data_IF_065319044470
#
_entry.id   IF_065319044470
#
_cell.length_a   1.000
_cell.length_b   1.000
_cell.length_c   1.000
_cell.angle_alpha   90.00
_cell.angle_beta   90.00
_cell.angle_gamma   90.00
#
_symmetry.space_group_name_H-M   'P 1'
#
loop_
_entity.id
_entity.type
_entity.pdbx_description
1 polymer ?
#
# COMPACT_ATOMS: atom_id res chain seq x y z
N UNK A 1 23.56 -26.32 10.00
CA UNK A 1 23.08 -24.92 9.22
C UNK A 1 21.85 -24.64 8.08
N UNK A 2 21.29 -23.50 8.73
CA UNK A 2 19.82 -23.47 7.70
C UNK A 2 19.84 -22.75 6.36
N UNK A 3 19.23 -23.53 5.40
CA UNK A 3 19.05 -22.47 4.32
C UNK A 3 17.73 -21.80 4.19
N UNK A 4 17.31 -20.94 4.14
CA UNK A 4 16.06 -20.10 4.01
C UNK A 4 15.86 -19.86 2.56
N UNK A 5 14.60 -20.57 2.22
CA UNK A 5 14.05 -19.75 0.78
C UNK A 5 12.96 -18.55 0.81
N UNK A 6 13.21 -17.63 0.56
CA UNK A 6 11.57 -16.84 0.78
C UNK A 6 11.10 -16.73 -0.79
N UNK A 7 9.40 -17.06 -0.69
CA UNK A 7 8.86 -17.20 -2.01
C UNK A 7 7.81 -15.72 -1.98
N UNK A 8 8.13 -14.91 -2.65
CA UNK A 8 6.85 -13.87 -3.12
C UNK A 8 5.81 -14.69 -3.98
N UNK A 9 4.63 -15.37 -2.93
CA UNK A 9 3.36 -15.87 -3.46
C UNK A 9 2.89 -14.91 -4.37
N UNK A 10 2.66 -13.36 -4.16
CA UNK A 10 1.97 -12.57 -5.45
C UNK A 10 2.31 -13.33 -7.10
N UNK A 11 3.53 -13.52 -7.25
CA UNK A 11 4.65 -13.82 -7.99
C UNK A 11 4.23 -15.20 -8.46
N UNK A 12 3.49 -16.09 -7.86
CA UNK A 12 3.17 -17.26 -7.77
C UNK A 12 1.37 -17.85 -8.08
N UNK A 13 1.07 -16.83 -8.57
CA UNK A 13 -0.95 -16.96 -8.37
C UNK A 13 -0.93 -17.75 -9.33
N UNK A 14 -0.48 -17.89 -10.52
CA UNK A 14 -0.77 -19.28 -11.60
C UNK A 14 -0.52 -19.99 -11.28
N UNK A 15 0.73 -20.60 -10.85
CA UNK A 15 1.28 -21.71 -10.30
C UNK A 15 0.28 -22.74 -9.12
N UNK A 16 -0.09 -21.29 -8.51
CA UNK A 16 -1.08 -21.96 -7.08
C UNK A 16 -2.41 -21.91 -7.38
N UNK A 17 -2.97 -21.68 -8.59
CA UNK A 17 -4.36 -21.84 -8.99
C UNK A 17 -4.13 -23.08 -9.69
N UNK A 18 -3.25 -23.36 -10.64
CA UNK A 18 -3.16 -24.20 -11.89
C UNK A 18 -2.79 -26.02 -11.01
N UNK A 19 -2.20 -25.82 -10.07
CA UNK A 19 -1.16 -27.31 -9.53
C UNK A 19 -1.67 -27.38 -8.61
N UNK A 20 -1.63 -28.56 -8.24
CA UNK A 20 -1.91 -29.20 -7.19
C UNK A 20 -0.76 -29.48 -6.36
N UNK A 21 -1.46 -28.91 -4.60
CA UNK A 21 -0.50 -28.68 -3.58
C UNK A 21 0.63 -30.16 -3.32
N UNK A 22 -0.39 -31.28 -3.35
CA UNK A 22 0.20 -32.69 -3.10
C UNK A 22 1.57 -32.88 -4.21
N UNK A 23 0.90 -32.57 -5.30
CA UNK A 23 2.13 -32.84 -6.53
C UNK A 23 3.37 -31.89 -6.22
N UNK A 24 2.96 -30.73 -5.91
CA UNK A 24 4.85 -29.99 -5.50
C UNK A 24 4.91 -30.05 -4.34
N UNK A 25 3.98 -30.78 -3.69
CA UNK A 25 5.15 -31.26 -2.07
C UNK A 25 5.41 -32.59 -2.19
N UNK A 26 4.99 -33.47 -2.53
CA UNK A 26 5.14 -34.99 -2.93
C UNK A 26 6.81 -34.95 -3.88
N UNK A 27 6.69 -33.90 -4.92
CA UNK A 27 8.28 -34.36 -6.01
C UNK A 27 9.15 -32.73 -5.16
N UNK A 28 10.24 -33.18 -4.87
CA UNK A 28 11.50 -32.77 -4.44
C UNK A 28 12.40 -31.57 -5.72
N UNK A 29 11.75 -32.15 -7.03
CA UNK A 29 11.88 -31.89 -8.38
C UNK A 29 10.88 -30.82 -8.74
N UNK A 30 9.40 -30.70 -8.32
CA UNK A 30 8.43 -29.84 -8.63
C UNK A 30 9.00 -28.56 -7.19
N UNK A 31 8.74 -29.18 -6.52
CA UNK A 31 9.38 -28.29 -4.94
C UNK A 31 10.10 -26.88 -5.35
N UNK A 32 11.56 -27.93 -6.07
CA UNK A 32 12.32 -26.80 -5.73
C UNK A 32 11.89 -25.96 -7.13
N UNK A 33 11.50 -26.08 -8.32
CA UNK A 33 10.79 -24.98 -9.00
C UNK A 33 9.76 -24.17 -8.68
N UNK A 34 9.29 -24.67 -7.61
CA UNK A 34 8.08 -23.57 -6.70
C UNK A 34 8.96 -22.58 -6.06
N UNK A 35 10.41 -22.95 -5.36
CA UNK A 35 11.17 -22.29 -4.78
C UNK A 35 12.11 -21.54 -5.67
N UNK A 36 11.79 -21.41 -7.22
CA UNK A 36 12.57 -20.68 -8.12
C UNK A 36 14.03 -21.10 -8.41
N UNK A 37 14.25 -22.40 -7.66
CA UNK A 37 15.58 -22.68 -8.12
C UNK A 37 16.32 -22.79 -9.63
N UNK A 38 17.32 -22.86 -10.09
CA UNK A 38 17.50 -22.92 -11.27
C UNK A 38 17.67 -24.34 -11.65
N UNK A 39 17.05 -24.99 -12.79
CA UNK A 39 17.08 -26.22 -13.61
C UNK A 39 18.53 -26.68 -13.10
N UNK A 40 18.86 -27.81 -12.79
CA UNK A 40 20.13 -28.72 -13.71
C UNK A 40 21.74 -27.94 -12.26
N UNK A 41 21.43 -27.17 -11.45
CA UNK A 41 21.88 -25.86 -10.64
C UNK A 41 22.74 -26.94 -9.46
N UNK A 42 23.93 -26.60 -8.99
CA UNK A 42 23.84 -27.55 -7.69
C UNK A 42 23.26 -26.93 -6.72
N UNK A 43 22.41 -25.62 -6.49
CA UNK A 43 21.49 -25.29 -5.70
C UNK A 43 20.62 -26.67 -5.36
N UNK A 44 20.04 -26.74 -6.80
CA UNK A 44 18.82 -27.76 -6.84
C UNK A 44 19.45 -29.51 -6.62
N UNK A 45 20.43 -29.40 -6.78
CA UNK A 45 20.97 -30.78 -5.90
C UNK A 45 21.25 -30.62 -4.43
N UNK A 46 21.83 -29.93 -4.20
CA UNK A 46 21.77 -29.46 -2.76
C UNK A 46 20.18 -29.67 -2.24
N UNK A 47 19.16 -29.02 -2.62
CA UNK A 47 18.13 -28.46 -2.11
C UNK A 47 17.51 -30.10 -2.10
N UNK A 48 17.12 -30.95 -3.24
CA UNK A 48 17.01 -32.21 -3.11
C UNK A 48 17.02 -32.82 -2.14
N UNK A 49 18.57 -33.03 -1.93
CA UNK A 49 19.27 -33.68 -1.02
C UNK A 49 18.79 -33.59 0.47
N UNK A 50 19.07 -32.21 0.75
CA UNK A 50 18.49 -31.76 2.01
C UNK A 50 16.80 -31.74 2.52
N UNK A 51 16.03 -32.00 1.59
CA UNK A 51 14.94 -32.45 1.29
C UNK A 51 14.11 -33.37 1.88
N UNK A 52 15.05 -33.97 1.45
CA UNK A 52 14.95 -36.01 1.17
C UNK A 52 15.65 -36.53 2.43
N UNK A 53 16.94 -35.91 3.07
CA UNK A 53 17.61 -36.65 3.96
C UNK A 53 17.67 -35.97 5.18
N UNK A 54 17.61 -34.50 4.95
CA UNK A 54 17.78 -33.82 6.05
C UNK A 54 18.70 -33.21 6.07
N UNK A 55 20.10 -33.49 5.44
CA UNK A 55 21.12 -33.28 5.20
C UNK A 55 21.68 -32.25 3.56
N UNK A 56 22.85 -31.76 3.74
CA UNK A 56 23.76 -31.09 4.68
C UNK A 56 22.79 -29.74 5.45
N UNK A 57 21.58 -29.41 4.93
CA UNK A 57 21.19 -27.91 5.53
C UNK A 57 19.48 -28.31 5.67
N UNK A 58 18.82 -27.88 6.91
CA UNK A 58 17.80 -27.65 7.34
C UNK A 58 17.15 -26.64 6.37
N UNK A 59 16.28 -26.96 5.64
CA UNK A 59 15.56 -26.13 4.69
C UNK A 59 14.55 -25.22 5.52
N UNK A 60 14.37 -24.04 5.35
CA UNK A 60 13.13 -23.30 5.80
C UNK A 60 12.78 -22.14 5.02
N UNK A 61 11.54 -22.31 4.64
CA UNK A 61 10.37 -21.31 3.39
C UNK A 61 9.93 -20.15 4.30
N UNK A 62 9.87 -19.18 3.65
CA UNK A 62 9.53 -18.08 4.33
C UNK A 62 8.07 -18.08 2.80
N UNK A 63 6.87 -18.18 3.20
CA UNK A 63 5.80 -17.15 2.10
C UNK A 63 5.76 -16.30 2.41
N UNK A 64 6.11 -15.16 1.72
CA UNK A 64 5.48 -13.52 1.64
C UNK A 64 4.31 -13.31 0.76
N UNK A 65 3.51 -12.27 0.65
CA UNK A 65 2.74 -11.50 0.56
C UNK A 65 1.60 -12.93 0.66
N UNK A 66 1.34 -12.99 1.62
CA UNK A 66 -0.02 -14.30 1.61
C UNK A 66 -1.33 -13.10 1.13
N UNK A 67 -1.28 -12.27 1.80
CA UNK A 67 -2.68 -11.31 1.77
C UNK A 67 -2.60 -11.08 0.47
N UNK A 68 -2.02 -11.06 -0.73
CA UNK A 68 -1.89 -10.17 -2.28
C UNK A 68 -2.34 -11.36 -3.26
N UNK A 69 -2.74 -12.55 -2.75
CA UNK A 69 -3.07 -13.88 -3.38
C UNK A 69 -4.77 -13.99 -3.18
N UNK A 70 -5.23 -14.69 -4.11
CA UNK A 70 -6.67 -14.94 -4.09
C UNK A 70 -7.20 -15.71 -3.32
N UNK A 71 -8.29 -15.80 -3.18
CA UNK A 71 -8.90 -16.92 -1.50
C UNK A 71 -8.39 -18.29 -2.04
N UNK A 72 -8.73 -19.09 -3.40
CA UNK A 72 -8.65 -20.04 -4.06
C UNK A 72 -6.81 -20.44 -3.75
N UNK A 73 -6.14 -19.58 -3.94
CA UNK A 73 -4.74 -19.61 -4.14
C UNK A 73 -4.10 -19.95 -2.37
N UNK A 74 -5.18 -18.74 -1.47
CA UNK A 74 -4.36 -18.63 -0.08
C UNK A 74 -4.83 -20.37 0.71
N UNK A 75 -6.29 -21.09 0.09
CA UNK A 75 -6.14 -22.23 0.60
C UNK A 75 -5.21 -23.98 0.18
N UNK A 76 -4.91 -23.10 -0.96
CA UNK A 76 -4.00 -23.81 -1.99
C UNK A 76 -2.73 -23.84 -1.49
N UNK A 77 -2.07 -22.97 -1.01
CA UNK A 77 -0.78 -22.74 -0.01
C UNK A 77 -0.89 -23.02 1.53
N UNK A 78 -2.01 -22.82 2.34
CA UNK A 78 -2.11 -23.52 3.71
C UNK A 78 -2.05 -24.56 3.62
N UNK A 79 -2.90 -25.54 2.28
CA UNK A 79 -2.35 -26.60 1.72
C UNK A 79 -1.12 -27.40 1.39
N UNK A 80 -0.57 -26.85 0.75
CA UNK A 80 0.92 -26.95 1.03
C UNK A 80 2.14 -26.81 1.44
N UNK A 81 1.56 -25.70 3.29
CA UNK A 81 2.16 -25.19 4.42
C UNK A 81 1.70 -26.60 4.92
N UNK A 82 0.97 -27.46 5.14
CA UNK A 82 0.32 -28.28 5.94
C UNK A 82 1.41 -30.01 5.64
N UNK A 83 1.36 -30.08 4.22
CA UNK A 83 2.52 -30.77 3.25
C UNK A 83 3.71 -31.01 4.07
N UNK A 84 4.29 -29.63 3.64
CA UNK A 84 5.08 -29.19 4.08
C UNK A 84 6.19 -29.37 5.49
N UNK A 85 5.13 -29.35 6.66
CA UNK A 85 5.24 -28.92 7.86
C UNK A 85 5.06 -30.57 8.28
N UNK A 86 4.46 -31.61 7.75
CA UNK A 86 4.33 -32.58 7.72
C UNK A 86 5.38 -33.95 7.41
N UNK A 87 6.65 -32.90 6.44
CA UNK A 87 7.87 -33.43 6.22
C UNK A 87 8.79 -32.81 7.04
N UNK A 88 8.69 -32.42 7.98
CA UNK A 88 9.34 -31.51 8.71
C UNK A 88 10.08 -30.36 8.65
N UNK A 89 10.03 -29.84 7.02
CA UNK A 89 10.13 -28.45 6.87
C UNK A 89 9.70 -27.37 7.93
N UNK A 90 10.51 -26.22 7.85
CA UNK A 90 9.85 -25.12 8.27
C UNK A 90 9.61 -23.98 7.55
N UNK A 91 7.62 -24.16 7.83
CA UNK A 91 7.80 -22.96 6.77
C UNK A 91 6.92 -21.56 7.80
N UNK A 92 7.29 -20.67 7.57
CA UNK A 92 7.25 -18.82 7.65
C UNK A 92 5.92 -18.42 6.95
N UNK A 93 5.22 -18.02 7.23
CA UNK A 93 4.06 -16.98 6.23
C UNK A 93 4.03 -15.74 7.05
N UNK A 94 4.39 -14.42 6.20
CA UNK A 94 3.94 -13.26 6.33
C UNK A 94 2.90 -13.09 5.53
N UNK A 95 1.61 -12.15 6.10
CA UNK A 95 0.42 -11.56 5.90
C UNK A 95 0.10 -10.50 7.14
N UNK A 96 -0.80 -9.70 6.44
CA UNK A 96 -1.87 -8.50 7.32
C UNK A 96 -2.36 -9.37 8.46
N UNK A 97 -2.37 -8.71 9.63
CA UNK A 97 -3.06 -8.91 10.69
C UNK A 97 -4.75 -9.46 10.18
N UNK A 98 -5.54 -9.09 9.60
CA UNK A 98 -6.40 -9.47 9.35
C UNK A 98 -6.59 -10.99 8.74
N UNK A 99 -5.62 -12.23 8.60
CA UNK A 99 -5.53 -12.89 8.05
C UNK A 99 -5.41 -13.85 9.13
N UNK A 100 -4.49 -13.40 10.63
CA UNK A 100 -4.55 -14.32 11.84
C UNK A 100 -4.58 -14.67 12.67
N UNK A 101 -6.39 -14.57 12.78
CA UNK A 101 -7.07 -15.85 13.61
C UNK A 101 -7.11 -17.01 12.71
N UNK A 102 -7.78 -16.48 11.42
CA UNK A 102 -8.14 -17.47 10.55
C UNK A 102 -6.51 -18.54 9.71
N UNK A 103 -5.33 -18.02 10.36
CA UNK A 103 -3.84 -18.67 10.07
C UNK A 103 -3.57 -19.70 11.24
N UNK A 104 -3.74 -18.90 12.41
CA UNK A 104 -4.05 -19.56 13.51
C UNK A 104 -4.77 -21.12 13.65
N UNK A 105 -6.12 -20.91 13.50
CA UNK A 105 -7.04 -21.30 13.28
C UNK A 105 -6.80 -22.98 12.46
N UNK A 106 -6.44 -22.29 11.12
CA UNK A 106 -6.53 -23.93 9.69
C UNK A 106 -4.71 -24.37 10.31
N UNK A 107 -4.03 -23.73 10.68
CA UNK A 107 -2.00 -24.11 10.58
C UNK A 107 -2.22 -24.74 12.19
N UNK A 108 -3.25 -24.53 13.78
CA UNK A 108 -2.72 -24.68 15.11
C UNK A 108 -1.51 -24.21 15.32
N UNK A 109 -1.40 -23.16 15.17
CA UNK A 109 0.21 -22.22 15.63
C UNK A 109 -0.37 -20.76 16.01
N UNK A 110 0.74 -20.17 17.07
CA UNK A 110 0.67 -18.62 17.19
C UNK A 110 1.50 -17.92 16.34
N UNK A 111 0.70 -17.10 16.11
CA UNK A 111 1.49 -16.08 15.18
C UNK A 111 1.98 -14.98 15.87
N UNK A 112 2.97 -14.33 15.12
CA UNK A 112 3.60 -12.91 15.77
C UNK A 112 3.83 -11.76 14.65
N UNK A 113 3.14 -10.89 15.92
CA UNK A 113 3.31 -9.64 14.72
C UNK A 113 4.71 -8.64 14.93
N UNK A 114 4.81 -7.86 13.74
CA UNK A 114 5.82 -7.40 13.59
C UNK A 114 5.48 -5.68 14.10
N UNK A 115 6.02 -5.59 15.43
CA UNK A 115 6.05 -4.65 16.19
C UNK A 115 6.20 -2.62 15.30
N UNK A 116 5.32 -2.01 15.48
CA UNK A 116 6.14 -0.34 14.54
C UNK A 116 7.20 -0.20 15.35
N UNK A 117 8.01 0.78 14.43
CA UNK A 117 9.17 1.09 15.07
C UNK A 117 8.72 1.99 16.22
N UNK A 118 9.68 1.96 17.50
CA UNK A 118 9.95 2.40 18.66
C UNK A 118 10.93 3.82 18.10
N UNK A 119 11.08 4.30 19.08
CA UNK A 119 11.85 6.19 18.96
C UNK A 119 13.18 5.88 18.45
N UNK A 120 13.62 4.45 18.98
CA UNK A 120 15.27 4.51 19.00
C UNK A 120 15.44 3.65 17.57
N UNK A 121 14.24 3.03 17.74
CA UNK A 121 14.70 2.20 15.88
C UNK A 121 14.14 3.37 14.65
N UNK A 122 13.98 4.16 14.85
CA UNK A 122 13.64 5.61 13.91
C UNK A 122 14.79 6.06 14.30
N UNK A 123 15.35 6.57 15.04
CA UNK A 123 16.92 7.25 15.28
C UNK A 123 17.76 6.13 14.72
N UNK A 124 17.64 5.48 15.14
CA UNK A 124 19.14 4.71 14.60
C UNK A 124 18.75 4.21 12.55
N UNK A 125 17.72 4.15 12.02
CA UNK A 125 17.38 3.69 11.01
C UNK A 125 17.58 5.23 10.22
N UNK A 126 17.50 6.40 10.49
CA UNK A 126 17.99 7.64 9.88
C UNK A 126 19.29 7.88 10.17
N UNK A 127 19.98 7.24 11.04
CA UNK A 127 21.36 7.47 11.42
C UNK A 127 21.99 6.60 9.77
N UNK A 128 21.80 5.59 9.95
CA UNK A 128 22.04 4.21 9.03
C UNK A 128 21.95 4.57 7.59
N UNK A 129 20.53 5.87 7.45
CA UNK A 129 20.18 5.96 5.76
C UNK A 129 21.22 6.68 5.73
N UNK A 130 21.41 7.85 6.40
CA UNK A 130 22.38 9.23 6.01
C UNK A 130 24.07 8.77 6.01
N UNK A 131 24.02 7.19 6.62
CA UNK A 131 25.77 7.01 6.55
C UNK A 131 25.95 6.26 5.07
N UNK A 132 24.85 5.63 4.46
CA UNK A 132 25.08 5.12 3.19
C UNK A 132 25.15 5.97 2.04
N UNK A 133 24.54 7.56 1.98
CA UNK A 133 24.84 8.35 1.20
C UNK A 133 25.80 9.74 1.32
N UNK A 134 26.92 9.78 2.37
CA UNK A 134 28.21 10.16 2.82
C UNK A 134 28.80 8.93 2.91
N UNK A 135 29.45 9.03 1.40
CA UNK A 135 31.15 8.86 1.65
C UNK A 135 32.04 9.78 1.56
N UNK A 136 33.22 9.61 1.90
CA UNK A 136 33.69 8.94 3.30
C UNK A 136 32.90 9.34 4.81
N UNK A 137 33.21 8.66 5.59
CA UNK A 137 33.05 8.38 6.57
C UNK A 137 33.89 9.38 7.69
N UNK A 138 33.14 10.88 7.65
CA UNK A 138 34.16 11.51 8.80
C UNK A 138 32.88 12.72 9.24
N UNK A 139 31.25 12.44 8.70
CA UNK A 139 30.30 13.36 8.83
C UNK A 139 29.92 13.42 10.48
N UNK A 140 29.50 14.63 11.22
CA UNK A 140 29.69 14.95 12.43
C UNK A 140 28.35 13.80 12.74
N UNK A 141 28.43 13.14 14.53
CA UNK A 141 27.32 13.10 14.78
C UNK A 141 26.14 13.67 14.67
N UNK A 142 25.91 14.96 14.79
CA UNK A 142 24.70 15.82 14.85
C UNK A 142 24.08 15.70 13.93
N UNK A 143 24.11 15.41 12.60
CA UNK A 143 23.73 15.41 11.37
C UNK A 143 22.46 14.25 11.41
N UNK A 144 22.37 13.38 11.96
CA UNK A 144 21.27 12.05 12.50
C UNK A 144 20.02 12.73 13.10
N UNK A 145 20.80 13.87 14.16
CA UNK A 145 19.68 14.33 15.21
C UNK A 145 18.46 15.14 14.54
N UNK A 146 19.92 16.27 13.44
CA UNK A 146 18.94 16.87 12.69
C UNK A 146 18.25 16.40 11.71
N UNK A 147 17.99 15.42 10.93
CA UNK A 147 17.15 14.23 10.06
C UNK A 147 16.01 14.30 10.89
N UNK A 148 16.07 13.41 11.86
CA UNK A 148 14.92 13.16 13.06
C UNK A 148 14.09 14.61 12.83
N UNK A 149 15.02 15.39 13.45
CA UNK A 149 14.20 16.43 13.76
C UNK A 149 13.28 17.15 12.80
N UNK A 150 13.75 17.31 11.54
CA UNK A 150 13.44 17.89 10.08
C UNK A 150 12.13 16.73 9.67
N UNK A 151 12.40 15.93 9.66
CA UNK A 151 10.97 14.80 9.75
C UNK A 151 9.99 15.03 10.35
N UNK A 152 9.83 14.74 11.90
CA UNK A 152 9.44 14.82 12.72
C UNK A 152 8.50 16.84 12.61
N UNK A 153 9.02 17.42 12.25
CA UNK A 153 8.25 18.84 11.89
C UNK A 153 7.55 18.51 10.58
N UNK A 154 7.25 17.68 9.33
CA UNK A 154 6.18 17.46 8.84
C UNK A 154 5.02 16.79 9.26
N UNK A 155 5.05 15.65 10.14
CA UNK A 155 4.51 14.93 10.86
C UNK A 155 3.69 16.24 12.16
N UNK A 156 4.39 16.91 12.26
CA UNK A 156 4.15 17.69 13.23
C UNK A 156 3.84 16.90 14.97
N UNK A 157 2.48 16.73 15.37
CA UNK A 157 2.28 16.52 16.65
C UNK A 157 1.85 14.37 16.25
N UNK A 158 1.31 14.11 14.89
CA UNK A 158 0.76 12.97 15.19
C UNK A 158 2.46 12.06 14.30
N UNK A 159 2.98 12.08 15.29
CA UNK A 159 4.98 11.37 15.30
C UNK A 159 4.41 10.01 14.98
N UNK A 160 2.78 9.13 15.39
CA UNK A 160 2.93 7.73 14.99
C UNK A 160 3.62 7.03 13.56
N UNK A 161 2.64 8.31 12.97
CA UNK A 161 3.11 8.02 11.43
C UNK A 161 4.45 7.06 10.39
N UNK A 162 5.25 7.80 11.71
CA UNK A 162 6.96 7.55 11.86
C UNK A 162 7.15 6.42 11.81
N UNK A 163 6.47 5.69 12.54
CA UNK A 163 6.69 4.55 13.17
C UNK A 163 6.84 2.93 12.02
N UNK A 164 5.97 3.45 11.07
CA UNK A 164 5.90 2.45 9.69
C UNK A 164 7.49 2.66 8.87
N UNK A 165 8.15 1.92 8.97
CA UNK A 165 9.07 1.64 8.23
C UNK A 165 9.12 2.14 6.55
N UNK A 166 7.94 2.13 6.00
CA UNK A 166 8.17 2.62 4.50
C UNK A 166 7.59 3.75 4.33
N UNK A 167 7.24 4.55 5.09
CA UNK A 167 6.66 6.25 5.37
C UNK A 167 7.86 6.65 6.25
N UNK A 168 8.68 6.49 6.85
CA UNK A 168 9.86 7.17 7.22
C UNK A 168 10.53 6.95 6.58
N UNK A 169 11.19 5.92 5.67
CA UNK A 169 11.88 6.11 4.71
C UNK A 169 11.47 7.03 3.23
N UNK A 170 10.39 7.05 2.83
CA UNK A 170 10.02 8.27 2.38
C UNK A 170 10.27 9.80 2.52
N UNK A 171 9.68 9.60 3.97
CA UNK A 171 9.84 11.14 4.47
C UNK A 171 11.99 11.39 4.71
N UNK A 172 12.45 10.04 4.79
CA UNK A 172 14.10 10.50 4.82
C UNK A 172 15.07 10.45 3.56
N UNK A 173 14.19 10.40 2.07
CA UNK A 173 14.67 10.21 1.37
C UNK A 173 13.94 11.64 0.90
N UNK A 174 12.82 12.27 1.27
CA UNK A 174 12.31 13.70 0.58
C UNK A 174 13.20 14.63 1.40
N UNK A 175 13.97 14.28 2.45
CA UNK A 175 14.30 15.36 3.32
C UNK A 175 15.87 15.46 3.17
N UNK A 176 16.50 14.34 2.41
CA UNK A 176 17.68 14.24 1.82
C UNK A 176 17.99 14.68 0.42
N UNK A 177 16.54 14.74 -0.72
CA UNK A 177 16.26 15.28 -1.97
C UNK A 177 17.39 16.64 -1.87
N UNK A 178 17.72 16.87 -2.72
CA UNK A 178 18.81 18.34 -3.00
C UNK A 178 17.19 19.15 -4.18
N UNK A 179 15.71 19.16 -3.52
CA UNK A 179 14.93 19.68 -4.20
C UNK A 179 14.99 21.48 -4.16
N UNK A 180 15.27 21.77 -5.74
CA UNK A 180 15.47 23.21 -5.74
C UNK A 180 14.24 24.02 -5.39
N UNK A 181 14.90 24.82 -4.68
CA UNK A 181 13.96 26.11 -3.93
C UNK A 181 12.70 26.45 -4.68
N UNK A 182 12.22 26.50 -5.75
CA UNK A 182 11.21 26.70 -7.07
C UNK A 182 9.98 25.70 -7.19
N UNK A 183 10.51 24.53 -6.80
CA UNK A 183 9.45 23.18 -6.39
C UNK A 183 9.11 22.80 -5.27
N UNK A 184 10.27 23.42 -4.06
CA UNK A 184 9.86 23.03 -2.69
C UNK A 184 8.53 23.99 -1.88
N UNK A 185 8.34 25.04 -3.02
CA UNK A 185 6.58 25.69 -2.23
C UNK A 185 5.90 25.00 -2.64
N UNK A 186 5.50 24.20 -4.34
CA UNK A 186 4.75 22.59 -4.19
C UNK A 186 4.41 21.70 -3.30
N UNK A 187 5.34 21.20 -2.70
CA UNK A 187 6.09 20.61 -1.57
C UNK A 187 4.83 21.37 -0.49
N UNK A 188 5.85 22.36 0.08
CA UNK A 188 5.08 23.25 1.15
C UNK A 188 3.51 23.58 0.92
N UNK A 189 3.02 23.90 -0.06
CA UNK A 189 1.47 23.56 -0.59
C UNK A 189 0.95 22.47 0.24
N UNK A 190 1.54 21.35 -0.12
CA UNK A 190 0.73 20.09 0.42
C UNK A 190 1.07 19.92 1.80
N UNK A 191 2.18 20.26 2.47
CA UNK A 191 2.43 20.32 3.92
C UNK A 191 1.94 21.17 4.60
N UNK A 192 1.44 22.78 4.24
CA UNK A 192 0.08 23.69 4.48
C UNK A 192 -1.22 23.29 4.76
N UNK A 193 -1.83 22.38 3.66
CA UNK A 193 -2.79 22.37 3.68
C UNK A 193 -3.40 21.22 4.61
N UNK A 194 -2.41 20.19 5.20
CA UNK A 194 -2.97 19.74 6.19
C UNK A 194 -2.66 19.99 8.07
N UNK A 195 -3.85 20.42 8.37
CA UNK A 195 -3.95 20.74 9.12
C UNK A 195 -3.78 19.36 11.01
N UNK A 196 -3.74 18.12 10.29
CA UNK A 196 -3.49 16.65 10.75
C UNK A 196 -3.10 15.94 9.65
N UNK A 197 -1.64 15.88 9.69
CA UNK A 197 -1.00 14.85 9.08
C UNK A 197 -1.06 13.73 9.29
N UNK A 198 -1.26 12.81 8.32
CA UNK A 198 -1.74 11.42 7.90
C UNK A 198 -0.51 10.71 6.97
N UNK A 199 -1.04 9.20 6.70
CA UNK A 199 -0.19 8.60 6.09
C UNK A 199 -0.47 9.08 4.22
N UNK A 200 -1.63 9.59 4.11
CA UNK A 200 -1.76 9.94 2.69
C UNK A 200 -1.03 11.51 2.09
N UNK A 201 -0.78 12.19 3.18
CA UNK A 201 0.04 13.77 3.02
C UNK A 201 1.49 13.08 2.69
N UNK A 202 2.04 12.27 2.98
CA UNK A 202 3.36 11.68 2.84
C UNK A 202 3.03 11.07 1.58
N UNK A 203 2.03 10.25 1.42
CA UNK A 203 2.19 9.67 -0.12
C UNK A 203 2.17 10.67 -1.37
N UNK A 204 1.48 12.00 -1.20
CA UNK A 204 1.24 12.87 -2.38
C UNK A 204 2.41 13.55 -2.08
N UNK A 205 3.07 14.01 -0.57
CA UNK A 205 4.41 14.44 -0.87
C UNK A 205 5.89 13.83 -1.68
N UNK A 206 5.87 12.58 -1.42
CA UNK A 206 6.50 11.94 -2.55
C UNK A 206 6.56 11.63 -3.58
N UNK A 207 5.31 11.84 -3.60
CA UNK A 207 4.77 11.63 -5.41
C UNK A 207 5.31 12.83 -6.25
N UNK A 208 4.96 14.31 -5.48
CA UNK A 208 5.51 15.23 -5.88
C UNK A 208 7.24 15.44 -5.95
N UNK A 209 7.57 14.56 -5.07
CA UNK A 209 9.38 14.76 -5.51
C UNK A 209 9.37 14.00 -6.14
N UNK A 210 9.04 12.64 -6.05
CA UNK A 210 9.34 12.07 -7.15
C UNK A 210 9.28 12.38 -8.58
N UNK A 211 8.48 13.12 -8.93
CA UNK A 211 8.17 13.59 -10.08
C UNK A 211 9.23 15.00 -10.28
N UNK A 212 9.65 15.62 -9.20
CA UNK A 212 10.50 16.66 -9.36
C UNK A 212 11.46 16.33 -9.13
N UNK A 213 11.93 15.45 -9.49
CA UNK A 213 13.35 14.29 -9.11
C UNK A 213 13.85 14.49 -10.66
N UNK A 214 12.56 13.41 -11.12
CA UNK A 214 12.65 12.53 -12.38
C UNK A 214 12.73 13.91 -13.51
N UNK A 215 11.98 15.01 -13.46
CA UNK A 215 11.99 16.34 -14.24
C UNK A 215 13.63 16.75 -14.00
N UNK A 216 13.95 17.13 -13.01
CA UNK A 216 15.50 17.89 -12.97
C UNK A 216 16.53 16.65 -13.56
N UNK A 217 16.30 15.60 -12.87
CA UNK A 217 17.64 14.38 -14.09
C UNK A 217 17.12 14.38 -15.42
N UNK A 218 16.16 14.69 -15.68
CA UNK A 218 15.69 13.93 -17.67
C UNK A 218 15.64 15.18 -18.11
N UNK A 219 15.25 16.42 -17.97
CA UNK A 219 14.59 17.39 -19.02
C UNK A 219 15.40 18.52 -18.78
N UNK A 220 16.27 18.54 -17.72
CA UNK A 220 17.20 19.50 -17.83
C UNK A 220 16.65 21.39 -17.87
N UNK A 221 15.73 21.07 -17.37
CA UNK A 221 14.79 22.59 -17.76
C UNK A 221 14.99 23.73 -16.26
N UNK A 222 15.09 24.80 -16.71
CA UNK A 222 15.38 26.25 -16.42
C UNK A 222 13.97 26.18 -16.77
N UNK A 223 13.04 26.36 -15.32
CA UNK A 223 11.65 26.51 -15.36
C UNK A 223 11.31 27.87 -14.26
N UNK A 224 10.75 28.59 -14.71
CA UNK A 224 10.25 30.14 -14.29
C UNK A 224 8.71 29.90 -13.74
N UNK A 225 8.89 30.61 -12.61
CA UNK A 225 8.27 30.81 -11.38
C UNK A 225 6.26 30.37 -11.94
N UNK A 226 5.84 31.78 -12.81
CA UNK A 226 4.59 31.34 -13.32
C UNK A 226 4.25 30.25 -14.03
N UNK A 227 5.03 29.83 -14.73
CA UNK A 227 5.15 28.32 -15.85
C UNK A 227 5.24 27.27 -14.72
N UNK A 228 5.38 27.28 -13.73
CA UNK A 228 5.87 26.46 -13.13
C UNK A 228 5.31 25.74 -12.34
N UNK A 229 3.90 26.75 -12.04
CA UNK A 229 2.80 26.15 -11.78
C UNK A 229 1.09 25.47 -12.27
N UNK A 230 1.40 25.86 -13.31
CA UNK A 230 0.33 25.07 -14.68
C UNK A 230 1.05 24.14 -15.09
N UNK A 231 2.52 23.92 -15.32
CA UNK A 231 3.00 22.95 -15.70
C UNK A 231 3.06 21.41 -14.86
N UNK A 232 3.22 22.32 -13.47
CA UNK A 232 3.24 21.27 -12.01
C UNK A 232 2.07 20.62 -12.33
N UNK A 233 0.52 21.16 -12.23
CA UNK A 233 -0.80 20.61 -11.95
C UNK A 233 -1.10 19.71 -13.27
N UNK A 234 -0.80 20.31 -14.53
CA UNK A 234 -1.15 19.05 -16.02
C UNK A 234 -0.06 17.99 -15.72
N UNK A 235 1.41 17.72 -15.58
CA UNK A 235 2.07 16.97 -15.04
C UNK A 235 2.11 16.09 -13.90
N UNK A 236 1.36 16.64 -12.93
CA UNK A 236 1.33 15.81 -11.70
C UNK A 236 -0.40 15.10 -12.29
N UNK A 237 -0.84 15.83 -12.82
CA UNK A 237 -2.23 15.06 -13.56
C UNK A 237 -1.75 13.66 -14.48
N UNK A 238 -0.71 14.19 -15.33
CA UNK A 238 -0.21 12.84 -16.32
C UNK A 238 0.29 11.80 -15.42
N UNK A 239 0.97 12.15 -14.19
CA UNK A 239 1.42 11.24 -13.86
C UNK A 239 0.40 10.25 -12.89
N UNK A 240 -0.53 10.58 -12.64
CA UNK A 240 -1.89 10.04 -12.12
C UNK A 240 -2.79 9.62 -13.43
N UNK A 241 -2.48 9.68 -14.55
CA UNK A 241 -3.36 9.23 -15.60
C UNK A 241 -2.67 7.93 -16.28
N UNK A 242 -1.17 8.45 -15.71
CA UNK A 242 -0.63 6.95 -16.58
C UNK A 242 -0.52 6.07 -15.64
N UNK A 243 -0.25 5.85 -14.10
CA UNK A 243 -0.28 4.99 -13.02
C UNK A 243 -1.46 4.48 -12.82
N UNK A 244 -2.34 5.32 -12.17
CA UNK A 244 -4.23 4.95 -11.88
C UNK A 244 -4.54 3.80 -12.75
N UNK A 245 -4.91 3.71 -13.69
CA UNK A 245 -5.30 2.69 -14.52
C UNK A 245 -4.94 1.20 -14.15
N UNK A 246 -3.31 1.38 -14.03
CA UNK A 246 -2.42 0.38 -13.97
C UNK A 246 -2.57 -0.05 -12.64
N UNK A 247 -2.92 0.46 -11.67
CA UNK A 247 -2.76 0.40 -10.26
C UNK A 247 -4.27 -0.20 -9.68
N UNK A 248 -5.44 0.12 -10.67
CA UNK A 248 -6.33 -0.13 -10.26
C UNK A 248 -6.50 -1.84 -10.71
N UNK A 249 -5.83 -1.66 -12.08
CA UNK A 249 -5.81 -3.54 -12.80
C UNK A 249 -5.29 -4.51 -11.75
N UNK A 250 -3.95 -3.96 -10.86
CA UNK A 250 -3.36 -4.45 -9.82
C UNK A 250 -4.03 -4.88 -8.55
N UNK A 251 -4.81 -3.81 -8.20
CA UNK A 251 -5.39 -3.77 -6.94
C UNK A 251 -7.13 -4.59 -7.14
N UNK A 252 -7.81 -4.35 -8.00
CA UNK A 252 -9.05 -4.71 -8.21
C UNK A 252 -9.13 -5.78 -8.85
N UNK A 253 -8.33 -5.91 -10.04
CA UNK A 253 -8.21 -6.83 -11.77
C UNK A 253 -9.22 -6.40 -12.79
N UNK A 254 -9.10 -7.16 -13.59
CA UNK A 254 -10.32 -6.48 -14.88
C UNK A 254 -11.57 -6.36 -14.81
N UNK A 255 -12.10 -7.03 -13.80
CA UNK A 255 -13.63 -7.18 -14.07
C UNK A 255 -14.10 -6.05 -13.26
N UNK A 256 -13.21 -5.69 -12.52
CA UNK A 256 -13.80 -4.24 -11.62
C UNK A 256 -13.20 -2.53 -12.60
N UNK A 257 -11.86 -3.25 -13.17
CA UNK A 257 -11.43 -2.17 -14.73
C UNK A 257 -12.79 -2.32 -15.86
N UNK A 258 -13.15 -3.35 -15.97
CA UNK A 258 -14.31 -2.96 -17.10
C UNK A 258 -16.13 -2.53 -16.21
N UNK A 259 -15.88 -2.74 -14.85
CA UNK A 259 -16.92 -2.01 -14.68
C UNK A 259 -16.89 -0.15 -14.63
N UNK A 260 -15.37 0.15 -14.03
CA UNK A 260 -15.30 1.90 -13.87
C UNK A 260 -14.56 2.44 -14.76
N UNK A 261 -13.76 1.69 -15.88
CA UNK A 261 -13.00 2.68 -16.53
C UNK A 261 -13.88 2.56 -17.69
N UNK A 262 -13.60 3.77 -18.76
CA UNK A 262 -14.45 3.99 -19.96
C UNK A 262 -13.70 3.17 -21.07
N UNK A 263 -14.42 2.91 -22.40
CA UNK A 263 -13.54 2.26 -23.63
C UNK A 263 -12.35 2.33 -23.83
N UNK A 264 -12.20 3.45 -23.82
CA UNK A 264 -10.23 4.45 -24.39
C UNK A 264 -9.73 3.95 -22.78
N UNK A 265 -9.48 4.32 -21.79
CA UNK A 265 -9.46 3.86 -20.64
C UNK A 265 -8.98 2.66 -20.74
N UNK A 266 -10.15 1.62 -21.15
CA UNK A 266 -9.45 -0.27 -20.74
C UNK A 266 -8.56 -0.18 -22.29
N UNK A 267 -8.69 -0.15 -23.04
CA UNK A 267 -7.64 0.00 -24.37
C UNK A 267 -6.57 0.43 -23.87
N UNK A 268 -6.32 1.53 -23.20
CA UNK A 268 -4.84 1.57 -22.66
C UNK A 268 -4.27 0.22 -21.23
N UNK A 269 -5.12 -0.13 -21.36
CA UNK A 269 -4.58 -1.73 -20.35
C UNK A 269 -4.68 -2.88 -21.07
N UNK A 270 -4.96 -3.10 -22.30
CA UNK A 270 -4.69 -4.21 -23.28
C UNK A 270 -3.51 -4.18 -23.37
N UNK A 271 -3.06 -5.30 -23.96
CA UNK A 271 -1.35 -5.82 -24.06
C UNK A 271 -0.76 -4.82 -24.79
N UNK A 272 -1.81 -4.46 -25.75
CA UNK A 272 -0.67 -3.64 -26.46
C UNK A 272 -0.85 -2.24 -26.25
N UNK A 273 -2.06 -1.97 -25.65
CA UNK A 273 -2.36 -0.46 -24.69
C UNK A 273 -1.20 0.39 -25.33
N UNK A 274 -1.43 1.49 -24.76
CA UNK A 274 -0.27 2.51 -24.55
C UNK A 274 0.77 2.11 -22.94
N UNK A 275 -0.06 2.02 -21.96
CA UNK A 275 0.16 1.98 -20.58
C UNK A 275 0.52 0.78 -20.20
N UNK A 276 0.69 -0.55 -20.91
CA UNK A 276 0.88 -1.32 -20.93
C UNK A 276 2.40 -1.46 -21.42
N UNK A 277 2.06 -1.15 -22.76
CA UNK A 277 3.73 -1.37 -23.27
C UNK A 277 4.61 0.10 -22.49
N UNK A 278 4.44 1.18 -22.26
CA UNK A 278 5.61 1.81 -21.60
C UNK A 278 5.55 1.17 -20.35
N UNK A 279 4.80 0.37 -19.31
CA UNK A 279 5.04 -0.07 -17.99
C UNK A 279 6.47 -1.50 -18.69
N UNK A 280 5.90 -2.19 -19.35
CA UNK A 280 6.94 -3.13 -19.88
C UNK A 280 8.42 -2.74 -20.49
N UNK A 281 8.21 -1.55 -20.75
CA UNK A 281 9.73 -1.23 -21.94
C UNK A 281 10.51 -0.22 -20.54
N UNK A 282 9.94 0.17 -19.27
CA UNK A 282 9.93 0.56 -18.05
C UNK A 282 10.37 1.89 -18.41
N UNK A 283 9.59 2.52 -19.24
CA UNK A 283 9.69 4.10 -19.03
C UNK A 283 9.22 4.90 -18.70
N UNK A 284 8.35 4.69 -17.64
CA UNK A 284 8.01 5.38 -16.46
C UNK A 284 9.20 5.61 -15.46
N UNK A 285 10.01 6.26 -15.59
CA UNK A 285 11.37 6.60 -15.21
C UNK A 285 10.78 7.20 -14.14
N UNK A 286 9.87 7.34 -13.63
CA UNK A 286 9.58 8.18 -11.99
C UNK A 286 9.59 7.04 -10.83
N UNK A 287 9.83 5.84 -11.36
CA UNK A 287 11.04 5.20 -10.21
C UNK A 287 9.46 4.40 -9.42
N UNK A 288 7.79 4.18 -9.79
CA UNK A 288 6.68 3.88 -8.60
C UNK A 288 6.71 2.01 -9.82
N UNK A 289 7.08 1.78 -10.97
CA UNK A 289 7.10 0.50 -11.07
C UNK A 289 8.27 -0.39 -11.38
N UNK A 290 8.69 -1.47 -11.24
CA UNK A 290 9.63 -2.23 -10.78
C UNK A 290 9.97 -3.56 -12.25
N UNK A 291 9.14 -3.90 -12.22
CA UNK A 291 8.85 -4.52 -13.42
C UNK A 291 7.38 -5.46 -14.01
N UNK A 292 7.27 -5.81 -14.88
CA UNK A 292 6.14 -7.22 -15.33
C UNK A 292 5.96 -8.07 -14.52
N UNK A 293 5.12 -8.75 -14.35
CA UNK A 293 4.62 -10.26 -13.45
C UNK A 293 3.57 -10.97 -14.48
N UNK A 294 3.26 -12.13 -15.31
CA UNK A 294 2.53 -12.17 -15.86
C UNK A 294 1.32 -11.39 -16.58
N UNK A 295 2.28 -10.69 -17.36
CA UNK A 295 1.40 -9.49 -17.90
C UNK A 295 1.00 -8.49 -17.11
N UNK A 296 0.78 -8.19 -15.63
CA UNK A 296 0.42 -7.44 -14.58
C UNK A 296 2.13 -6.49 -14.47
N UNK A 297 1.77 -5.18 -14.44
CA UNK A 297 2.69 -3.92 -13.82
C UNK A 297 2.64 -4.93 -12.22
N UNK A 298 4.00 -4.59 -12.00
CA UNK A 298 4.76 -4.97 -10.57
C UNK A 298 4.74 -3.04 -9.74
N UNK A 299 4.42 -2.48 -9.09
CA UNK A 299 4.62 -1.06 -8.24
C UNK A 299 5.77 -1.63 -7.10
N UNK A 300 6.77 -0.81 -7.02
CA UNK A 300 7.88 -1.28 -6.33
C UNK A 300 7.17 -1.52 -4.63
N UNK A 301 6.59 -1.20 -4.37
CA UNK A 301 5.91 -1.05 -2.96
C UNK A 301 4.03 -1.23 -3.41
N UNK A 302 3.33 -2.33 -3.00
CA UNK A 302 1.65 -2.22 -3.03
C UNK A 302 1.34 -0.66 -2.40
N UNK A 303 1.68 -0.60 -1.56
CA UNK A 303 1.03 0.90 -1.09
C UNK A 303 1.07 1.63 -2.19
N UNK A 304 2.16 2.18 -3.18
CA UNK A 304 2.00 2.84 -4.22
C UNK A 304 0.82 2.39 -5.56
N UNK A 305 0.38 1.05 -5.38
CA UNK A 305 -0.88 1.02 -6.39
C UNK A 305 -1.92 1.06 -5.57
N UNK A 306 -1.45 0.66 -4.23
CA UNK A 306 -3.15 1.43 -3.55
C UNK A 306 -3.18 2.81 -3.61
N UNK A 307 -2.17 3.38 -3.95
CA UNK A 307 -2.89 5.03 -3.48
C UNK A 307 -2.75 5.69 -4.96
N UNK A 308 -2.50 5.04 -6.05
CA UNK A 308 -3.01 5.17 -7.79
C UNK A 308 -4.48 4.81 -7.65
N UNK A 309 -4.51 3.70 -7.07
CA UNK A 309 -6.13 3.02 -7.46
C UNK A 309 -7.00 3.91 -6.70
N UNK A 310 -6.51 4.28 -5.88
CA UNK A 310 -8.13 5.09 -4.74
C UNK A 310 -7.73 6.28 -5.59
N UNK A 311 -6.75 7.10 -5.72
CA UNK A 311 -6.74 8.57 -6.33
C UNK A 311 -8.16 8.68 -7.58
N UNK A 312 -7.81 7.00 -8.31
CA UNK A 312 -8.89 7.20 -9.46
C UNK A 312 -10.21 6.64 -9.29
N UNK A 313 -10.50 6.01 -8.41
CA UNK A 313 -11.35 5.49 -7.54
C UNK A 313 -12.14 7.07 -7.44
N UNK A 314 -11.51 7.56 -6.28
CA UNK A 314 -11.67 8.98 -5.83
C UNK A 314 -12.33 10.11 -6.44
N UNK A 315 -11.70 9.90 -7.80
CA UNK A 315 -12.06 11.48 -8.49
C UNK A 315 -13.24 10.38 -9.61
N UNK A 316 -13.11 9.54 -9.63
CA UNK A 316 -14.26 8.76 -10.63
C UNK A 316 -15.75 8.57 -9.68
N UNK A 317 -16.01 8.31 -8.30
CA UNK A 317 -16.80 8.57 -7.33
C UNK A 317 -17.07 10.33 -7.31
N UNK A 318 -16.51 11.46 -7.45
CA UNK A 318 -16.35 12.36 -7.35
C UNK A 318 -16.71 13.13 -8.55
N UNK A 319 -16.69 12.78 -9.54
CA UNK A 319 -17.37 12.89 -10.87
C UNK A 319 -18.64 12.06 -11.09
N UNK A 320 -19.32 10.94 -10.60
CA UNK A 320 -20.41 10.35 -10.65
C UNK A 320 -21.69 11.20 -9.75
N UNK A 321 -22.45 11.38 -11.14
CA UNK A 321 -24.34 11.14 -10.34
C UNK A 321 -24.11 10.14 -9.45
N UNK A 322 -25.54 11.12 -8.34
CA UNK A 322 -25.88 10.37 -7.12
C UNK A 322 -26.92 9.07 -7.76
N UNK A 323 -26.57 7.67 -7.21
CA UNK A 323 -27.44 6.76 -7.64
C UNK A 323 -27.28 6.15 -8.65
N UNK A 324 -26.27 6.09 -9.72
CA UNK A 324 -26.42 5.49 -11.22
C UNK A 324 -24.98 5.73 -11.45
N UNK A 325 -23.66 5.23 -10.70
CA UNK A 325 -22.48 4.92 -10.87
C UNK A 325 -22.17 3.64 -10.93
N UNK A 326 -21.75 2.98 -11.63
CA UNK A 326 -20.89 1.80 -11.17
C UNK A 326 -19.73 1.59 -10.28
N UNK A 327 -18.92 2.40 -10.47
CA UNK A 327 -17.78 2.63 -9.51
C UNK A 327 -18.46 2.77 -8.42
N UNK A 328 -19.78 3.65 -7.81
CA UNK A 328 -20.31 3.60 -6.45
C UNK A 328 -20.22 2.29 -5.77
N UNK A 329 -20.91 1.46 -6.49
CA UNK A 329 -21.39 0.31 -6.40
C UNK A 329 -20.44 -0.76 -6.27
N UNK A 330 -19.09 -0.81 -6.66
CA UNK A 330 -17.88 -1.21 -6.44
C UNK A 330 -17.34 -0.64 -5.24
N UNK A 331 -17.41 0.76 -5.11
CA UNK A 331 -16.58 1.12 -3.82
C UNK A 331 -17.66 0.82 -2.49
N UNK A 332 -18.71 0.61 -2.88
CA UNK A 332 -19.41 0.64 -1.19
C UNK A 332 -19.23 -1.25 -1.03
N UNK A 333 -19.58 -1.79 -2.15
CA UNK A 333 -19.37 -3.17 -1.73
C UNK A 333 -17.47 -4.14 -1.82
N UNK A 334 -17.02 -3.37 -1.42
CA UNK A 334 -15.55 -3.29 -0.87
C UNK A 334 -15.96 -3.52 0.38
N UNK A 335 -16.09 -2.25 1.50
CA UNK A 335 -16.45 -2.36 2.41
C UNK A 335 -16.59 -3.78 3.11
N UNK A 336 -16.38 -3.93 4.15
CA UNK A 336 -16.56 -5.92 5.03
C UNK A 336 -16.10 -6.45 4.28
N UNK A 337 -15.24 -6.65 3.27
CA UNK A 337 -14.34 -7.35 2.27
C UNK A 337 -12.95 -7.51 2.79
N UNK A 338 -12.40 -9.09 3.30
CA UNK A 338 -11.25 -8.71 3.79
C UNK A 338 -10.11 -8.73 2.80
N UNK A 339 -9.00 -7.91 3.39
CA UNK A 339 -8.26 -7.27 2.28
C UNK A 339 -8.41 -6.33 1.17
N UNK A 340 -9.40 -5.61 1.75
CA UNK A 340 -9.54 -4.13 0.99
C UNK A 340 -9.59 -2.67 2.10
N UNK A 341 -9.03 -2.94 3.19
CA UNK A 341 -8.69 -2.09 4.11
C UNK A 341 -8.00 -1.19 4.22
N UNK A 342 -6.93 -1.82 3.53
CA UNK A 342 -5.62 -0.63 3.22
C UNK A 342 -6.22 0.42 2.07
N UNK A 343 -6.99 -0.13 0.91
CA UNK A 343 -7.48 0.83 0.13
C UNK A 343 -8.27 1.50 0.72
N UNK A 344 -9.37 1.17 1.35
CA UNK A 344 -10.47 1.74 1.92
C UNK A 344 -10.05 2.94 2.84
N UNK A 345 -8.71 2.49 3.63
CA UNK A 345 -8.16 3.59 4.49
C UNK A 345 -8.05 4.94 3.86
N UNK A 346 -6.99 4.16 2.32
CA UNK A 346 -6.56 5.34 1.34
C UNK A 346 -7.68 6.31 1.19
N UNK A 347 -8.77 5.50 1.15
CA UNK A 347 -10.20 6.18 -0.10
C UNK A 347 -10.48 7.26 1.10
N UNK A 348 -10.90 6.65 2.36
CA UNK A 348 -11.51 7.47 3.34
C UNK A 348 -10.59 8.67 3.65
N UNK A 349 -9.48 8.56 3.83
CA UNK A 349 -8.41 9.47 3.69
C UNK A 349 -8.32 10.83 2.60
N UNK A 350 -8.63 9.95 1.61
CA UNK A 350 -8.57 11.00 0.57
C UNK A 350 -10.36 12.04 0.51
N UNK A 351 -11.08 11.20 1.26
CA UNK A 351 -12.67 11.87 1.56
C UNK A 351 -12.21 13.34 2.65
N UNK A 352 -11.66 12.60 3.86
CA UNK A 352 -11.18 13.68 5.30
C UNK A 352 -10.36 14.53 4.72
N UNK A 353 -9.49 14.56 3.92
CA UNK A 353 -8.31 15.42 3.57
C UNK A 353 -8.01 16.79 3.56
N UNK A 354 -8.00 17.03 4.29
CA UNK A 354 -8.09 18.83 4.84
C UNK A 354 -9.43 19.29 5.57
N UNK A 355 -10.18 18.01 6.19
CA UNK A 355 -11.51 18.25 7.16
C UNK A 355 -10.89 18.08 8.12
N UNK A 356 -10.58 18.55 9.29
CA UNK A 356 -10.34 18.35 10.63
C UNK A 356 -10.67 17.37 11.38
N UNK A 357 -12.38 17.66 11.66
CA UNK A 357 -12.40 16.57 12.51
C UNK A 357 -12.79 14.95 12.22
N UNK A 358 -12.99 15.08 10.73
CA UNK A 358 -12.50 13.49 10.32
C UNK A 358 -10.80 13.09 10.25
N UNK A 359 -10.21 13.94 10.02
CA UNK A 359 -9.02 13.58 9.91
C UNK A 359 -8.27 12.97 11.33
N UNK A 360 -8.84 14.14 12.02
CA UNK A 360 -8.74 13.30 13.77
C UNK A 360 -8.94 12.31 14.01
N UNK A 361 -10.16 12.28 13.97
CA UNK A 361 -10.72 10.43 14.30
C UNK A 361 -10.07 9.32 13.14
N UNK A 362 -9.92 9.84 12.02
CA UNK A 362 -9.08 8.63 11.00
C UNK A 362 -7.57 8.53 11.83
N UNK A 363 -7.05 9.57 12.53
CA UNK A 363 -5.44 9.64 13.37
C UNK A 363 -5.93 8.82 14.22
N UNK A 364 -6.99 8.72 14.99
CA UNK A 364 -6.74 8.06 16.64
C UNK A 364 -6.76 9.63 17.64
N UNK A 365 -7.24 10.96 17.26
CA UNK A 365 -6.91 12.22 17.82
C UNK A 365 -8.54 12.16 18.55
N UNK A 366 -8.13 13.11 19.34
CA UNK A 366 -9.31 13.58 20.52
C UNK A 366 -10.34 15.14 19.27
N UNK A 367 -11.85 14.29 19.21
CA UNK A 367 -12.45 15.77 18.63
C UNK A 367 -13.09 16.83 19.68
N UNK A 368 -12.58 17.81 19.58
CA UNK A 368 -13.27 19.03 20.88
C UNK A 368 -14.10 19.65 19.98
N UNK A 369 -15.62 20.51 20.50
CA UNK A 369 -16.43 20.98 19.95
C UNK A 369 -17.34 20.69 19.23
N UNK A 370 -18.37 21.15 18.55
CA UNK A 370 -19.71 20.80 18.03
C UNK A 370 -19.45 20.57 16.31
N UNK A 371 -18.95 19.01 16.07
CA UNK A 371 -18.58 19.45 14.75
C UNK A 371 -19.36 17.98 13.55
N UNK A 372 -20.30 17.32 14.32
CA UNK A 372 -21.09 16.51 13.73
C UNK A 372 -22.16 16.56 12.76
N UNK A 373 -21.93 17.41 12.70
CA UNK A 373 -22.61 17.78 10.88
C UNK A 373 -21.48 18.35 9.91
N UNK A 374 -20.72 18.45 10.24
CA UNK A 374 -19.51 19.26 9.41
C UNK A 374 -19.18 18.01 8.14
N UNK A 375 -19.20 18.39 6.86
CA UNK A 375 -19.31 17.80 6.01
C UNK A 375 -17.76 17.50 5.43
N UNK A 376 -17.59 16.21 4.73
CA UNK A 376 -16.08 15.89 4.05
C UNK A 376 -16.30 16.25 2.81
N UNK A 377 -15.18 15.96 1.63
CA UNK A 377 -15.17 15.86 0.44
C UNK A 377 -16.55 14.87 -0.25
N UNK A 378 -16.82 13.53 0.25
CA UNK A 378 -17.58 12.39 0.05
C UNK A 378 -18.85 12.78 1.22
N UNK A 379 -19.50 14.14 1.40
CA UNK A 379 -20.48 14.68 2.01
C UNK A 379 -20.87 13.80 3.61
N UNK A 380 -19.74 13.56 4.01
CA UNK A 380 -19.57 12.52 5.43
C UNK A 380 -19.81 13.31 6.43
N UNK A 381 -20.06 12.97 7.80
CA UNK A 381 -20.19 13.59 8.92
C UNK A 381 -19.15 13.01 9.53
N UNK A 382 -18.23 13.31 10.74
CA UNK A 382 -17.46 12.91 11.91
C UNK A 382 -18.14 11.55 12.16
N UNK A 383 -19.28 11.64 12.30
CA UNK A 383 -20.05 9.96 12.57
C UNK A 383 -19.90 9.37 12.01
N UNK A 384 -19.98 9.72 10.61
CA UNK A 384 -19.60 8.25 9.50
C UNK A 384 -18.27 7.51 9.64
N UNK A 385 -17.07 8.88 9.70
CA UNK A 385 -16.26 8.04 9.96
C UNK A 385 -15.87 7.60 11.55
N UNK A 386 -16.14 7.72 11.97
CA UNK A 386 -16.19 6.96 13.78
C UNK A 386 -16.86 6.02 13.93
N UNK A 387 -18.02 5.86 13.18
CA UNK A 387 -18.77 4.88 12.74
C UNK A 387 -18.21 3.12 12.10
N UNK A 388 -17.29 4.15 11.24
CA UNK A 388 -16.46 2.92 10.40
C UNK A 388 -14.95 2.58 11.36
N UNK A 389 -14.01 3.68 11.29
CA UNK A 389 -12.77 3.49 12.10
C UNK A 389 -12.48 3.81 13.68
N UNK A 390 -13.44 4.35 14.33
CA UNK A 390 -13.36 4.76 15.63
C UNK A 390 -13.79 3.72 16.68
N UNK A 391 -13.04 3.54 17.89
CA UNK A 391 -13.36 2.95 19.00
C UNK A 391 -14.75 3.66 19.64
N UNK A 392 -15.61 2.61 20.23
CA UNK A 392 -16.72 2.83 20.98
C UNK A 392 -16.94 4.24 21.62
N UNK A 393 -15.43 4.28 22.36
CA UNK A 393 -15.62 5.71 22.95
C UNK A 393 -15.79 6.69 22.08
N UNK A 394 -15.13 7.17 20.71
CA UNK A 394 -15.08 7.78 19.88
C UNK A 394 -16.56 8.27 19.67
N UNK A 395 -17.53 7.31 19.64
CA UNK A 395 -18.57 7.15 19.03
C UNK A 395 -19.52 8.31 19.97
N UNK A 396 -19.32 7.61 21.43
CA UNK A 396 -20.56 8.20 22.55
C UNK A 396 -19.74 9.57 23.07
N UNK A 397 -18.57 9.66 22.42
CA UNK A 397 -18.58 11.29 22.37
C UNK A 397 -18.71 12.54 21.54
N UNK A 398 -18.99 11.78 20.32
CA UNK A 398 -19.92 12.72 19.41
C UNK A 398 -21.51 12.35 19.97
N UNK A 399 -22.32 13.64 19.56
CA UNK A 399 -23.77 13.74 19.68
C UNK A 399 -24.53 12.96 18.48
N UNK A 400 -24.72 11.85 18.72
CA UNK A 400 -25.27 11.14 17.62
C UNK A 400 -27.24 11.47 17.30
N UNK A 401 -26.92 12.34 17.07
CA UNK A 401 -28.29 12.86 16.53
C UNK A 401 -28.77 13.30 15.28
N UNK A 402 -29.17 14.06 14.45
CA UNK A 402 -29.32 13.87 12.89
C UNK A 402 -28.54 13.11 12.16
N UNK A 403 -27.20 13.44 12.19
CA UNK A 403 -26.07 12.76 11.73
C UNK A 403 -26.05 11.72 11.43
N UNK A 404 -26.86 10.18 12.04
CA UNK A 404 -27.12 8.95 12.00
C UNK A 404 -27.85 9.25 10.80
N UNK A 405 -28.52 10.07 10.61
CA UNK A 405 -29.57 9.70 9.23
C UNK A 405 -28.58 10.51 8.28
N UNK A 406 -27.95 11.33 7.83
CA UNK A 406 -27.28 11.84 7.00
C UNK A 406 -26.95 10.47 5.99
N UNK A 407 -26.93 11.15 4.78
CA UNK A 407 -26.72 9.85 3.40
C UNK A 407 -25.51 10.57 3.04
N UNK A 408 -23.79 10.24 3.10
CA UNK A 408 -22.77 10.57 1.76
C UNK A 408 -23.25 10.13 0.42
N UNK A 409 -22.34 10.55 -0.53
CA UNK A 409 -21.71 10.22 -1.72
C UNK A 409 -22.43 9.05 -2.69
N UNK A 410 -21.86 8.03 -1.63
CA UNK A 410 -21.69 6.79 -1.61
C UNK A 410 -23.07 6.23 -1.45
N UNK A 411 -23.99 7.16 -0.60
CA UNK A 411 -25.32 7.05 0.11
C UNK A 411 -25.49 6.21 0.90
N UNK A 412 -24.71 5.65 2.03
CA UNK A 412 -24.59 5.29 3.23
C UNK A 412 -24.86 6.39 4.34
N UNK A 413 -25.23 5.67 5.37
CA UNK A 413 -25.35 6.49 6.37
C UNK A 413 -24.50 5.96 7.61
N UNK A 414 -24.15 6.86 8.33
CA UNK A 414 -23.40 6.06 9.63
C UNK A 414 -23.47 4.57 10.09
N UNK A 415 -24.43 4.16 10.41
CA UNK A 415 -24.90 2.70 11.04
C UNK A 415 -24.47 1.86 9.57
N UNK A 416 -24.84 2.20 8.45
CA UNK A 416 -24.66 1.49 7.54
C UNK A 416 -23.15 0.98 7.33
N UNK A 417 -21.99 1.94 7.82
CA UNK A 417 -20.72 1.88 7.73
C UNK A 417 -20.55 0.60 8.92
N UNK A 418 -21.07 0.89 10.71
CA UNK A 418 -20.72 0.23 11.38
C UNK A 418 -21.34 -1.15 10.89
N UNK A 419 -22.51 -1.09 10.58
CA UNK A 419 -23.01 -2.44 9.83
C UNK A 419 -21.89 -3.14 8.88
N UNK A 420 -21.53 -2.90 8.06
CA UNK A 420 -20.44 -3.37 6.78
C UNK A 420 -19.19 -3.69 7.79
N UNK A 421 -18.68 -3.18 8.99
CA UNK A 421 -17.70 -3.07 9.38
C UNK A 421 -17.41 -4.90 10.49
N UNK A 422 -18.90 -4.79 10.92
CA UNK A 422 -19.33 -5.88 11.96
C UNK A 422 -19.71 -7.10 11.28
N UNK A 423 -19.24 -7.36 10.02
CA UNK A 423 -18.92 -8.17 8.74
C UNK A 423 -18.09 -8.90 9.26
N UNK A 424 -16.83 -8.28 9.41
CA UNK A 424 -15.53 -8.87 8.98
C UNK A 424 -14.91 -9.13 10.50
N UNK A 425 -15.57 -8.50 11.38
CA UNK A 425 -15.24 -9.04 13.29
C UNK A 425 -15.37 -10.52 13.27
#
# INVERSE_FOLDING_TARGET
>A
MHWVIRIDLSKKNQELRSRNAEDVAKDPIELAKFCCLKRDSHEMIFFKQSITTGSPFKVVIMFDSFNEIGEKCRKNAIRLVRLLNAKQIRVFIFSHSVFKNGLQDELHTVSYEISPFSKEDIEKFLENYKGKTTFPPGGNKDTGRDMYGNVCRYVGQNQTILENPLILRMMAEVEEGQIPDEYRVFLEDILNNEESPNPLMVFRLFVGYKYISYKKEKQGSDITREACQRDYDNDMKQVYEEHSPLALKVILGDDACKEILNGSELGQLDPDGRLMKAAFEKLHHQGFLSCMCEGVPVFVHRSFAVFFAVHLLFEKVMAAKPNDAAVIRVVVGLYGKAGYDDLLKFFDEFGAWSHMPHCAILNGDEVEGEHEMVLDKLGRTPVHIAALHGDDDVLRRLHLTQAIRVKDKLGLTPVMYADARDVCR
#
